data_IF_898729537437
#
_entry.id   IF_898729537437
#
_cell.length_a   1.000
_cell.length_b   1.000
_cell.length_c   1.000
_cell.angle_alpha   90.00
_cell.angle_beta   90.00
_cell.angle_gamma   90.00
#
_symmetry.space_group_name_H-M   'P 1'
#
loop_
_entity.id
_entity.type
_entity.pdbx_description
1 polymer ?
#
# COMPACT_ATOMS: atom_id res chain seq x y z
N UNK A 1 0.75 -12.47 -10.71
CA UNK A 1 -1.11 -11.41 -11.11
C UNK A 1 -1.05 -12.04 -12.33
N UNK A 2 -1.67 -13.02 -12.51
CA UNK A 2 -2.73 -13.97 -13.74
C UNK A 2 -2.86 -12.58 -14.25
N UNK A 3 -3.65 -11.54 -14.16
CA UNK A 3 -3.93 -10.47 -15.23
C UNK A 3 -2.88 -9.87 -16.07
N UNK A 4 -1.20 -10.03 -15.50
CA UNK A 4 -0.54 -10.07 -16.59
C UNK A 4 -0.18 -10.81 -17.72
N UNK A 5 -0.65 -12.12 -17.46
CA UNK A 5 -0.59 -12.99 -18.33
C UNK A 5 -1.20 -12.65 -20.03
N UNK A 6 -0.43 -13.14 -20.93
CA UNK A 6 -1.36 -13.04 -22.20
C UNK A 6 -2.63 -13.30 -22.73
N UNK A 7 -3.56 -12.66 -22.84
CA UNK A 7 -4.85 -13.42 -23.07
C UNK A 7 -5.85 -13.37 -21.71
N UNK A 8 -5.21 -12.90 -20.78
CA UNK A 8 -5.48 -12.35 -19.04
C UNK A 8 -6.77 -11.11 -18.97
N UNK A 9 -5.92 -10.42 -19.82
CA UNK A 9 -6.37 -9.15 -19.61
C UNK A 9 -8.11 -8.60 -19.43
N UNK A 10 -9.21 -9.42 -19.69
CA UNK A 10 -10.58 -9.40 -19.74
C UNK A 10 -10.67 -10.19 -18.22
N UNK A 11 -9.78 -10.96 -17.63
CA UNK A 11 -10.00 -12.08 -16.37
C UNK A 11 -11.18 -11.44 -15.52
N UNK A 12 -10.63 -10.53 -14.71
CA UNK A 12 -11.50 -9.69 -13.77
C UNK A 12 -13.44 -9.50 -14.08
N UNK A 13 -13.27 -9.09 -15.18
CA UNK A 13 -14.40 -9.19 -15.61
C UNK A 13 -15.24 -9.76 -16.53
N UNK A 14 -14.63 -10.69 -17.39
CA UNK A 14 -15.04 -12.07 -17.54
C UNK A 14 -15.43 -13.10 -16.11
N UNK A 15 -14.67 -12.97 -15.31
CA UNK A 15 -15.45 -13.60 -13.78
C UNK A 15 -16.58 -13.15 -13.62
N UNK A 16 -16.34 -11.81 -12.74
CA UNK A 16 -17.61 -10.90 -12.57
C UNK A 16 -18.97 -11.52 -13.30
N UNK A 17 -18.81 -11.19 -14.81
CA UNK A 17 -19.83 -11.59 -15.96
C UNK A 17 -20.42 -13.27 -15.77
N UNK A 18 -19.39 -13.83 -15.50
CA UNK A 18 -19.92 -15.43 -15.34
C UNK A 18 -20.71 -15.32 -13.78
N UNK A 19 -19.99 -15.12 -12.41
CA UNK A 19 -20.77 -14.50 -10.99
C UNK A 19 -22.21 -14.30 -11.80
N UNK A 20 -22.20 -13.38 -12.20
CA UNK A 20 -23.51 -12.46 -12.18
C UNK A 20 -24.46 -13.64 -13.32
N UNK A 21 -24.15 -14.20 -14.19
CA UNK A 21 -25.06 -14.82 -15.25
C UNK A 21 -25.38 -16.03 -14.55
N UNK A 22 -24.76 -16.75 -13.44
CA UNK A 22 -24.64 -18.06 -12.73
C UNK A 22 -25.58 -17.48 -11.53
N UNK A 23 -25.98 -16.13 -10.83
CA UNK A 23 -26.52 -15.62 -9.42
C UNK A 23 -25.68 -15.97 -8.72
N UNK A 24 -24.17 -15.88 -8.85
CA UNK A 24 -23.05 -16.29 -7.88
C UNK A 24 -22.85 -14.77 -7.00
N UNK A 25 -24.09 -13.71 -7.04
CA UNK A 25 -23.25 -12.67 -6.60
C UNK A 25 -24.61 -12.41 -5.49
N UNK A 26 -23.88 -11.52 -4.25
CA UNK A 26 -25.02 -10.86 -3.27
C UNK A 26 -25.31 -11.71 -2.42
N UNK A 27 -24.94 -12.45 -2.23
CA UNK A 27 -25.53 -13.74 -0.89
C UNK A 27 -24.08 -14.35 -0.39
N UNK A 28 -24.45 -14.87 0.66
CA UNK A 28 -23.01 -15.37 1.67
C UNK A 28 -22.79 -16.54 0.91
N UNK A 29 -21.55 -17.06 0.39
CA UNK A 29 -20.73 -17.93 0.00
C UNK A 29 -20.63 -18.03 -1.36
N UNK A 30 -21.15 -16.85 -2.13
CA UNK A 30 -21.24 -16.47 -3.12
C UNK A 30 -20.26 -15.20 -3.52
N UNK A 31 -19.63 -14.56 -4.74
CA UNK A 31 -19.15 -13.78 -4.93
C UNK A 31 -17.21 -14.06 -5.98
N UNK A 32 -16.98 -12.58 -6.68
CA UNK A 32 -15.67 -12.84 -7.02
C UNK A 32 -14.82 -11.63 -6.36
N UNK A 33 -13.90 -12.13 -5.77
CA UNK A 33 -12.51 -11.25 -4.93
C UNK A 33 -11.29 -11.94 -5.24
N UNK A 34 -10.36 -10.17 -5.47
CA UNK A 34 -9.45 -10.30 -6.26
C UNK A 34 -8.60 -10.94 -4.64
N UNK A 35 -7.64 -11.96 -4.61
CA UNK A 35 -6.71 -12.59 -3.36
C UNK A 35 -5.07 -11.60 -3.94
N UNK A 36 -5.18 -10.81 -2.72
CA UNK A 36 -3.64 -9.73 -2.65
C UNK A 36 -2.67 -10.87 -2.37
N UNK A 37 -1.18 -10.40 -2.80
CA UNK A 37 0.05 -11.29 -2.11
C UNK A 37 0.41 -10.84 -0.74
N UNK A 38 0.23 -9.50 -0.45
CA UNK A 38 0.66 -9.25 0.70
C UNK A 38 -0.10 -8.98 2.02
N UNK A 39 -0.41 -8.83 2.96
CA UNK A 39 -1.21 -8.69 4.08
C UNK A 39 -1.90 -7.42 4.45
N UNK A 40 -1.31 -6.58 3.49
CA UNK A 40 -1.70 -5.08 3.75
C UNK A 40 -2.04 -4.42 2.23
N UNK A 41 -1.52 -5.44 1.30
CA UNK A 41 -2.35 -5.06 -0.62
C UNK A 41 -3.20 -3.66 -0.52
N UNK A 42 -4.51 -4.19 0.12
CA UNK A 42 -6.07 -4.04 -0.07
C UNK A 42 -5.88 -2.49 0.61
N UNK A 43 -5.43 -2.06 1.78
CA UNK A 43 -5.19 -1.06 2.72
C UNK A 43 -4.14 -0.47 2.09
N UNK A 44 -3.31 -0.72 1.03
CA UNK A 44 -2.51 0.07 0.78
C UNK A 44 -3.45 0.66 -1.19
N UNK A 45 -3.51 0.20 -1.38
CA UNK A 45 -4.54 0.63 -2.25
C UNK A 45 -5.18 1.41 -2.17
N UNK A 46 -6.26 1.21 -0.93
CA UNK A 46 -7.36 2.25 0.16
C UNK A 46 -6.73 3.39 -0.54
N UNK A 47 -5.32 3.25 0.81
CA UNK A 47 -4.48 4.68 0.41
C UNK A 47 -3.79 5.41 -0.40
N UNK A 48 -4.41 4.70 -1.77
CA UNK A 48 -3.53 5.53 -2.68
C UNK A 48 -2.34 5.56 -3.46
N UNK A 49 -1.74 4.34 -3.09
CA UNK A 49 -0.71 3.64 -3.38
C UNK A 49 -0.74 2.95 -4.50
N UNK A 50 -1.11 4.23 -6.07
CA UNK A 50 -1.71 3.71 -7.19
C UNK A 50 -1.05 4.68 -7.89
N UNK A 51 -1.15 4.92 -9.26
CA UNK A 51 -0.40 5.82 -10.39
C UNK A 51 -1.34 6.74 -10.39
N UNK A 52 -2.75 5.94 -10.07
CA UNK A 52 -4.17 6.51 -11.11
C UNK A 52 -4.96 6.62 -10.21
N UNK A 53 -4.86 7.42 -8.97
CA UNK A 53 -6.15 7.16 -7.63
C UNK A 53 -5.62 7.40 -6.48
N UNK A 54 -6.17 8.47 -6.17
CA UNK A 54 -5.94 9.39 -4.64
C UNK A 54 -6.36 8.40 -3.60
N UNK A 55 -6.23 8.72 -2.01
CA UNK A 55 -6.86 7.60 -0.75
C UNK A 55 -8.41 7.57 -1.00
N UNK A 56 -9.25 6.52 -1.12
CA UNK A 56 -10.67 5.88 -1.70
C UNK A 56 -10.54 5.92 -3.05
N UNK A 57 -9.61 5.50 -3.59
CA UNK A 57 -10.18 5.34 -5.44
C UNK A 57 -10.74 6.54 -6.29
N UNK A 58 -10.27 7.55 -5.48
CA UNK A 58 -10.60 8.31 -6.04
C UNK A 58 -9.79 9.28 -7.03
N UNK A 59 -10.04 9.27 -8.22
CA UNK A 59 -9.38 9.27 -9.77
C UNK A 59 -8.73 10.90 -9.31
N UNK A 60 -6.99 10.74 -9.94
CA UNK A 60 -6.29 11.51 -9.84
C UNK A 60 -6.68 12.71 -11.59
N UNK A 61 -6.05 13.48 -11.65
CA UNK A 61 -5.91 14.38 -12.81
C UNK A 61 -5.37 13.93 -14.16
N UNK A 62 -4.15 13.60 -13.74
CA UNK A 62 -3.12 13.24 -14.21
C UNK A 62 -2.45 11.72 -13.50
N UNK A 63 -2.23 10.83 -14.39
CA UNK A 63 -1.99 9.36 -13.84
C UNK A 63 -0.09 9.54 -13.91
N UNK A 64 0.77 9.25 -12.64
CA UNK A 64 1.74 8.93 -12.57
C UNK A 64 1.95 7.68 -13.44
N UNK A 65 3.65 7.25 -13.17
CA UNK A 65 4.10 5.87 -13.82
C UNK A 65 3.70 4.95 -13.39
N UNK A 66 3.30 3.48 -13.89
CA UNK A 66 3.07 2.38 -13.30
C UNK A 66 4.66 1.80 -12.78
N UNK A 67 4.79 0.66 -12.10
CA UNK A 67 6.21 0.26 -11.36
C UNK A 67 7.23 -0.07 -12.88
N UNK A 68 6.32 -0.70 -13.82
CA UNK A 68 6.85 -1.63 -14.71
C UNK A 68 7.67 -0.35 -15.36
N UNK A 69 6.84 1.15 -16.11
CA UNK A 69 7.10 2.34 -16.84
C UNK A 69 8.79 3.13 -15.79
N UNK A 70 8.42 3.23 -14.74
CA UNK A 70 9.49 3.08 -13.45
C UNK A 70 10.73 2.68 -13.71
N UNK A 71 10.80 1.58 -14.23
CA UNK A 71 11.77 0.59 -13.88
C UNK A 71 12.32 0.81 -15.52
N UNK A 72 11.83 0.08 -16.65
CA UNK A 72 11.83 0.18 -17.83
C UNK A 72 11.97 1.44 -19.11
N UNK A 73 11.24 2.19 -18.56
CA UNK A 73 10.82 3.06 -19.72
C UNK A 73 11.05 4.58 -19.90
N UNK A 74 11.14 5.00 -18.57
CA UNK A 74 11.27 6.94 -17.97
C UNK A 74 12.46 6.78 -17.38
N UNK A 75 13.08 8.54 -18.35
CA UNK A 75 13.60 9.17 -17.64
C UNK A 75 13.40 9.51 -16.20
N UNK A 76 13.59 8.80 -14.90
CA UNK A 76 13.47 8.97 -13.69
C UNK A 76 15.19 9.19 -13.32
N UNK A 77 15.39 9.85 -12.61
CA UNK A 77 16.77 11.38 -12.38
C UNK A 77 16.59 10.67 -10.33
N UNK A 78 15.57 10.12 -10.07
CA UNK A 78 15.13 9.68 -8.37
C UNK A 78 14.32 8.71 -8.73
N UNK A 79 14.68 7.94 -7.48
CA UNK A 79 13.87 6.96 -6.98
C UNK A 79 13.65 6.60 -5.64
N UNK A 80 12.06 6.44 -4.57
CA UNK A 80 12.43 6.23 -3.65
C UNK A 80 11.76 5.07 -3.53
N UNK A 81 12.38 4.11 -3.02
CA UNK A 81 11.61 2.60 -2.60
C UNK A 81 11.58 2.43 -0.97
N UNK A 82 10.37 1.86 -1.09
CA UNK A 82 10.19 1.82 0.78
C UNK A 82 9.29 0.38 0.70
N UNK A 83 9.59 -0.75 1.34
CA UNK A 83 9.26 -2.27 1.88
C UNK A 83 9.57 -2.79 0.26
N UNK A 84 10.27 -2.35 -0.35
CA UNK A 84 9.97 -3.33 -1.55
C UNK A 84 11.25 -3.54 -2.49
N UNK A 85 11.92 -4.55 -3.30
CA UNK A 85 13.15 -5.13 -3.81
C UNK A 85 12.99 -5.29 -5.28
N UNK A 86 12.91 -4.12 -6.12
CA UNK A 86 12.57 -3.97 -7.37
C UNK A 86 13.57 -4.48 -8.32
N UNK A 87 14.76 -4.65 -7.84
CA UNK A 87 16.33 -5.50 -8.46
C UNK A 87 15.33 -6.86 -8.71
N UNK A 88 14.90 -7.74 -7.49
CA UNK A 88 14.32 -8.72 -7.73
C UNK A 88 13.58 -9.04 -8.87
N UNK A 89 12.92 -7.90 -9.79
CA UNK A 89 12.12 -8.20 -11.21
C UNK A 89 12.41 -8.05 -11.91
N UNK A 90 13.75 -7.23 -12.23
CA UNK A 90 14.35 -7.08 -13.76
C UNK A 90 15.31 -8.18 -14.51
N UNK A 91 15.21 -8.30 -15.27
CA UNK A 91 15.89 -9.00 -16.29
C UNK A 91 17.11 -9.22 -15.59
N UNK A 92 17.94 -7.84 -16.16
CA UNK A 92 19.04 -7.44 -15.16
C UNK A 92 19.52 -6.95 -13.94
N UNK A 93 20.00 -7.56 -13.33
CA UNK A 93 19.82 -7.32 -11.21
C UNK A 93 20.43 -5.95 -11.25
N UNK A 94 20.41 -4.77 -11.81
CA UNK A 94 21.01 -3.54 -11.78
C UNK A 94 19.78 -2.58 -11.97
N UNK A 95 19.70 -1.55 -11.07
CA UNK A 95 18.84 -0.30 -11.17
C UNK A 95 19.04 0.32 -12.85
N UNK A 96 18.00 0.81 -13.28
CA UNK A 96 18.34 1.62 -14.07
C UNK A 96 19.68 3.01 -13.81
N UNK A 97 20.75 2.81 -14.40
CA UNK A 97 21.72 3.34 -14.67
C UNK A 97 21.53 5.32 -14.90
N UNK A 98 20.31 5.79 -15.29
CA UNK A 98 19.66 7.22 -15.18
C UNK A 98 19.39 7.36 -13.90
N UNK A 99 19.05 6.87 -12.94
CA UNK A 99 18.72 7.39 -11.70
C UNK A 99 20.50 8.11 -11.33
N UNK A 100 20.50 9.09 -10.93
CA UNK A 100 20.99 10.16 -10.05
C UNK A 100 21.37 10.05 -8.60
N UNK A 101 19.64 9.39 -7.63
CA UNK A 101 19.67 9.06 -6.75
C UNK A 101 18.70 8.34 -6.21
N UNK A 102 18.95 7.16 -5.44
CA UNK A 102 18.41 5.95 -4.99
C UNK A 102 18.49 6.20 -3.60
N UNK A 103 16.85 6.53 -2.98
CA UNK A 103 16.94 6.09 -1.35
C UNK A 103 16.22 5.17 -1.06
N UNK A 104 16.39 3.85 -0.37
CA UNK A 104 15.45 2.86 0.12
C UNK A 104 15.54 2.52 1.75
N UNK A 105 14.10 2.53 2.26
CA UNK A 105 13.76 2.49 3.09
C UNK A 105 13.07 0.82 3.48
N UNK A 106 14.27 0.32 4.21
CA UNK A 106 13.75 -1.30 4.00
C UNK A 106 13.97 -1.49 5.72
N UNK A 107 13.94 -2.48 6.20
CA UNK A 107 14.09 -3.41 7.40
C UNK A 107 14.94 -4.50 7.18
N UNK A 108 15.75 -4.59 5.74
CA UNK A 108 16.63 -5.27 5.31
C UNK A 108 17.66 -4.81 4.20
N UNK A 109 18.95 -5.08 4.88
CA UNK A 109 19.91 -5.07 3.32
C UNK A 109 19.71 -6.06 2.21
N UNK A 110 18.43 -5.48 1.70
CA UNK A 110 17.94 -6.27 0.75
C UNK A 110 18.94 -6.06 -0.92
N UNK A 111 19.01 -6.67 -1.96
CA UNK A 111 19.73 -6.74 -3.15
C UNK A 111 19.59 -5.14 -4.08
N UNK A 112 18.32 -4.63 -3.97
CA UNK A 112 17.59 -2.81 -3.63
C UNK A 112 18.62 -2.07 -3.14
N UNK A 113 18.81 -2.61 -1.34
CA UNK A 113 19.18 -1.41 -0.54
C UNK A 113 20.68 -1.62 -0.56
N UNK A 114 21.78 -2.87 -1.40
CA UNK A 114 22.80 -2.78 -1.81
C UNK A 114 23.06 -1.85 -2.73
N UNK A 115 22.17 -1.41 -3.49
CA UNK A 115 22.28 -0.58 -4.94
C UNK A 115 22.11 0.57 -4.39
N UNK A 116 21.50 1.17 -3.33
CA UNK A 116 21.17 2.72 -3.11
C UNK A 116 22.19 3.68 -2.45
N UNK A 117 21.94 4.58 -2.94
CA UNK A 117 23.11 5.72 -2.58
C UNK A 117 22.48 5.89 -1.26
N UNK A 118 21.15 6.02 -0.69
CA UNK A 118 20.94 6.45 0.94
C UNK A 118 19.69 5.19 1.22
N UNK A 119 20.03 4.76 2.64
CA UNK A 119 19.37 3.53 3.04
C UNK A 119 18.97 3.98 3.88
N UNK A 120 17.30 4.05 4.38
CA UNK A 120 16.84 4.70 5.73
C UNK A 120 16.52 3.68 6.32
N UNK A 121 17.23 3.13 7.52
CA UNK A 121 16.42 1.87 8.33
C UNK A 121 15.08 2.23 8.71
N UNK A 122 14.16 1.09 8.44
CA UNK A 122 12.56 1.02 9.01
C UNK A 122 12.66 0.12 10.03
N UNK A 123 11.87 -0.44 10.81
CA UNK A 123 11.48 -1.05 11.98
C UNK A 123 10.39 -2.31 11.27
N UNK A 124 10.42 -2.97 12.13
CA UNK A 124 9.58 -4.64 11.56
C UNK A 124 8.31 -4.00 12.25
N UNK A 125 6.92 -4.81 11.76
CA UNK A 125 5.65 -4.66 12.11
C UNK A 125 5.50 -4.90 14.03
N UNK A 126 6.30 -5.62 14.86
CA UNK A 126 6.41 -6.05 15.55
C UNK A 126 6.70 -4.98 16.68
N UNK A 127 7.40 -4.09 16.35
CA UNK A 127 8.50 -2.42 16.31
C UNK A 127 7.63 -1.26 16.74
N UNK A 128 6.45 -1.26 15.91
CA UNK A 128 5.63 -0.20 15.48
C UNK A 128 4.56 0.06 15.92
N UNK A 129 3.92 0.59 16.40
CA UNK A 129 1.80 0.87 16.10
C UNK A 129 1.21 0.77 14.59
N UNK A 130 0.08 1.05 14.02
CA UNK A 130 -0.62 0.71 13.01
C UNK A 130 -1.26 0.32 12.90
N UNK A 131 -1.75 0.40 11.16
CA UNK A 131 -2.89 -0.50 11.29
C UNK A 131 -2.73 -1.36 9.66
N UNK A 132 -3.70 -2.47 9.41
CA UNK A 132 -3.83 -3.00 8.03
C UNK A 132 -4.87 -4.09 8.02
N UNK A 133 -5.23 -3.33 6.82
CA UNK A 133 -6.41 -4.27 6.08
C UNK A 133 -6.22 -5.26 4.85
N UNK A 134 -6.80 -6.15 5.35
CA UNK A 134 -6.74 -7.56 4.78
C UNK A 134 -7.52 -7.74 3.53
N UNK A 135 -7.90 -8.70 3.09
CA UNK A 135 -8.38 -9.27 2.07
C UNK A 135 -9.89 -8.90 2.07
N UNK A 136 -10.39 -9.36 3.45
CA UNK A 136 -11.90 -9.42 3.39
C UNK A 136 -12.47 -7.69 4.15
N UNK A 137 -11.96 -6.83 3.56
CA UNK A 137 -11.91 -5.59 4.31
C UNK A 137 -12.30 -5.31 6.07
N UNK A 138 -11.16 -5.88 6.76
CA UNK A 138 -10.84 -6.29 8.14
C UNK A 138 -10.01 -4.98 8.51
N UNK A 139 -9.86 -4.17 9.31
CA UNK A 139 -8.74 -3.51 9.50
C UNK A 139 -8.63 -3.98 10.64
N UNK A 140 -6.70 -3.90 11.10
CA UNK A 140 -6.44 -4.92 12.38
C UNK A 140 -5.28 -4.25 13.04
N UNK A 141 -5.47 -3.41 14.42
CA UNK A 141 -4.05 -2.91 15.22
C UNK A 141 -2.74 -3.71 14.72
N UNK A 142 -1.70 -3.29 14.49
CA UNK A 142 -0.54 -3.43 14.78
C UNK A 142 -0.19 -2.55 16.12
N UNK A 143 0.19 -3.67 16.95
CA UNK A 143 1.08 -2.96 18.02
C UNK A 143 1.94 -3.32 18.78
N UNK A 144 2.91 -2.36 18.77
CA UNK A 144 4.38 -2.45 19.35
C UNK A 144 4.30 -3.53 20.17
N UNK A 145 5.18 -4.63 20.06
CA UNK A 145 5.28 -5.60 20.91
C UNK A 145 7.17 -5.87 21.27
N UNK A 146 7.65 -4.93 20.17
CA UNK A 146 9.51 -5.05 20.69
C UNK A 146 9.76 -3.66 20.59
N UNK A 147 11.03 -3.36 20.96
CA UNK A 147 11.60 -1.96 21.12
C UNK A 147 12.55 -1.93 19.49
N UNK A 148 12.21 -0.59 19.06
CA UNK A 148 13.29 -0.14 17.91
C UNK A 148 14.85 -0.30 18.10
N UNK A 149 15.27 -1.14 17.49
CA UNK A 149 16.74 -0.92 17.51
C UNK A 149 17.13 0.88 16.95
N UNK A 150 18.46 1.02 18.00
CA UNK A 150 18.72 2.31 17.92
C UNK A 150 19.23 2.67 16.71
N UNK A 151 18.38 3.71 16.09
CA UNK A 151 18.58 4.54 14.95
C UNK A 151 17.69 4.19 13.98
N UNK A 152 16.88 3.03 13.76
CA UNK A 152 15.52 2.95 12.90
C UNK A 152 14.02 3.17 13.91
N UNK A 153 13.38 4.07 12.49
CA UNK A 153 12.26 4.51 12.81
C UNK A 153 11.02 3.67 12.48
N UNK A 154 9.55 3.95 12.41
CA UNK A 154 8.64 3.68 12.02
C UNK A 154 8.57 4.33 10.41
N UNK A 155 8.10 3.81 9.28
CA UNK A 155 8.19 4.40 8.13
C UNK A 155 7.30 5.57 7.93
N UNK A 156 6.55 6.22 8.59
CA UNK A 156 5.63 7.21 8.69
C UNK A 156 6.21 8.21 9.27
N UNK A 157 7.21 7.81 10.64
CA UNK A 157 8.03 8.61 11.10
C UNK A 157 8.96 9.41 10.60
N UNK A 158 10.01 8.36 9.60
CA UNK A 158 10.75 8.98 8.26
C UNK A 158 10.40 9.54 7.17
N UNK A 159 8.90 9.22 6.98
CA UNK A 159 8.58 10.06 5.73
C UNK A 159 8.31 11.23 6.12
N UNK A 160 7.69 12.10 7.77
CA UNK A 160 7.25 12.79 8.57
C UNK A 160 8.20 13.80 8.71
N UNK A 161 9.90 13.02 9.04
CA UNK A 161 10.55 13.53 9.01
C UNK A 161 11.66 14.19 8.01
N UNK A 162 11.78 13.26 6.52
CA UNK A 162 11.53 14.13 5.17
C UNK A 162 11.08 15.18 4.83
N UNK A 163 9.48 15.02 5.17
CA UNK A 163 8.78 16.23 4.81
C UNK A 163 9.07 17.75 5.40
N UNK A 164 9.65 17.34 6.60
CA UNK A 164 9.66 18.49 7.29
C UNK A 164 10.48 18.98 7.25
N UNK A 165 11.94 18.53 6.24
CA UNK A 165 13.01 19.03 5.71
C UNK A 165 13.33 19.25 4.51
N UNK A 166 11.65 19.24 3.79
CA UNK A 166 11.29 19.78 2.62
C UNK A 166 10.19 20.66 2.55
N UNK A 167 10.20 21.22 4.27
CA UNK A 167 9.41 22.60 4.32
C UNK A 167 8.03 21.73 5.15
N UNK A 168 7.66 20.64 4.51
CA UNK A 168 6.35 20.38 5.08
C UNK A 168 5.79 19.22 6.65
N UNK A 169 5.19 20.37 7.08
CA UNK A 169 4.65 20.38 8.47
C UNK A 169 3.79 19.18 8.71
N UNK A 170 4.17 18.15 9.35
CA UNK A 170 2.91 16.98 9.58
C UNK A 170 3.37 16.77 10.63
N UNK A 171 2.45 17.04 11.61
CA UNK A 171 2.13 17.26 13.35
C UNK A 171 1.60 15.92 13.61
N UNK A 172 1.59 14.75 13.51
CA UNK A 172 1.73 13.67 13.90
C UNK A 172 2.68 12.61 15.16
N UNK A 173 2.12 12.82 16.32
CA UNK A 173 2.91 11.93 17.32
C UNK A 173 2.79 10.53 17.02
N UNK A 174 1.16 10.49 16.83
CA UNK A 174 1.15 8.53 16.75
C UNK A 174 0.49 8.00 15.65
N UNK A 175 0.22 6.73 14.90
CA UNK A 175 0.11 6.34 14.02
C UNK A 175 -2.02 6.58 13.86
N UNK A 176 -2.41 6.89 15.31
CA UNK A 176 -3.18 7.09 15.75
C UNK A 176 -4.48 8.69 15.24
N UNK A 177 -3.07 9.43 15.47
CA UNK A 177 -3.34 10.69 14.65
C UNK A 177 -4.08 10.52 12.80
N UNK A 178 -2.21 9.52 12.13
CA UNK A 178 -3.27 9.16 10.96
C UNK A 178 -4.01 8.67 10.62
N UNK A 179 -4.24 7.49 11.01
CA UNK A 179 -5.79 6.95 11.17
C UNK A 179 -7.05 8.06 11.04
N UNK A 180 -7.05 8.57 12.35
CA UNK A 180 -8.31 10.03 11.88
C UNK A 180 -8.43 11.16 10.76
N UNK A 181 -6.95 11.16 10.45
CA UNK A 181 -7.03 11.73 9.09
C UNK A 181 -7.72 10.95 7.83
N UNK A 182 -7.29 9.86 7.68
CA UNK A 182 -7.25 8.91 6.89
C UNK A 182 -9.37 8.59 7.12
N UNK A 183 -9.62 8.73 8.35
CA UNK A 183 -10.85 8.75 8.56
C UNK A 183 -11.97 9.35 7.62
N UNK A 184 -11.47 11.37 7.99
CA UNK A 184 -11.81 12.26 7.70
C UNK A 184 -11.95 12.25 5.98
N UNK A 185 -10.95 11.79 5.39
CA UNK A 185 -10.49 11.35 3.88
C UNK A 185 -11.09 10.53 3.04
N UNK A 186 -10.93 9.23 3.87
CA UNK A 186 -11.61 8.21 3.15
C UNK A 186 -12.53 7.32 3.03
N UNK A 187 -13.71 7.53 2.50
CA UNK A 187 -14.72 6.36 2.91
C UNK A 187 -14.93 5.24 3.45
N UNK A 188 -13.97 4.94 3.09
CA UNK A 188 -13.82 2.96 3.60
C UNK A 188 -13.63 3.15 5.09
N UNK A 189 -12.56 4.24 5.72
CA UNK A 189 -12.61 4.13 6.80
C UNK A 189 -12.99 5.33 7.77
N UNK A 190 -14.59 5.69 7.03
CA UNK A 190 -15.67 6.82 8.19
C UNK A 190 -15.86 6.57 9.32
N UNK A 191 -15.85 7.32 10.33
CA UNK A 191 -16.39 7.37 11.35
C UNK A 191 -14.89 6.40 12.12
N UNK A 192 -13.96 5.51 12.02
CA UNK A 192 -13.52 4.97 12.57
C UNK A 192 -12.40 5.45 13.00
N UNK A 193 -12.36 5.06 14.60
CA UNK A 193 -11.37 5.60 15.76
C UNK A 193 -10.32 4.63 16.23
N UNK A 194 -9.26 4.84 16.47
CA UNK A 194 -8.19 4.12 16.81
C UNK A 194 -8.13 3.03 17.72
N UNK A 195 -9.69 3.04 19.24
CA UNK A 195 -9.79 2.41 19.66
C UNK A 195 -11.04 1.69 19.51
N UNK A 196 -11.87 1.75 18.35
CA UNK A 196 -12.37 0.68 17.75
C UNK A 196 -11.69 -0.60 17.20
N UNK A 197 -10.51 -0.75 16.75
CA UNK A 197 -9.96 -1.49 16.48
C UNK A 197 -9.77 -2.70 17.16
N UNK A 198 -9.69 -2.32 18.15
CA UNK A 198 -9.79 -3.14 19.73
C UNK A 198 -8.59 -4.41 19.34
N UNK A 199 -8.65 -5.65 20.33
CA UNK A 199 -7.90 -6.87 19.52
C UNK A 199 -8.60 -7.52 18.77
N UNK A 200 -9.52 -7.52 17.79
CA UNK A 200 -10.13 -7.78 16.83
C UNK A 200 -10.28 -7.56 15.51
N UNK A 201 -10.30 -6.34 15.13
CA UNK A 201 -9.89 -5.45 14.12
C UNK A 201 -11.69 -4.95 14.40
N UNK A 202 -11.83 -3.97 13.17
CA UNK A 202 -12.91 -3.80 13.01
C UNK A 202 -12.97 -4.37 11.20
N UNK A 203 -14.43 -4.82 10.84
CA UNK A 203 -14.50 -5.66 9.37
C UNK A 203 -15.52 -4.27 8.83
N UNK A 204 -15.03 -3.84 7.70
CA UNK A 204 -16.01 -2.55 7.26
C UNK A 204 -17.02 -3.21 6.60
N UNK A 205 -18.02 -2.52 7.02
CA UNK A 205 -19.51 -3.14 6.05
C UNK A 205 -19.45 -3.30 4.82
N UNK A 206 -20.01 -4.45 4.31
CA UNK A 206 -19.99 -4.54 2.86
C UNK A 206 -21.13 -3.59 2.22
N UNK A 207 -20.87 -2.64 1.66
CA UNK A 207 -21.79 -1.93 1.03
C UNK A 207 -22.92 -2.68 0.26
N UNK A 208 -24.08 -2.72 0.30
CA UNK A 208 -24.99 -3.24 -0.24
C UNK A 208 -24.84 -2.40 -1.50
N UNK A 209 -24.17 -2.90 -2.87
CA UNK A 209 -24.14 -2.28 -4.34
C UNK A 209 -25.81 -2.62 -4.30
N UNK A 210 -26.82 -1.25 -4.24
CA UNK A 210 -28.13 -1.17 -4.57
C UNK A 210 -28.48 -1.85 -5.98
N UNK A 211 -29.22 -2.57 -6.62
CA UNK A 211 -29.42 -2.31 -8.04
C UNK A 211 -30.25 -1.48 -8.39
N UNK A 212 -29.65 -0.95 -9.43
CA UNK A 212 -30.37 0.33 -10.38
C UNK A 212 -30.78 -0.12 -11.55
#
# INVERSE_FOLDING_TARGET
MTTLEPGCENLASDLLTLATVTDNVGHTGAGVGPLFEDANSLGARDMGLLPDALPGYRPVEQTGLSYHEMLNGSQLRALFVMGANPVRHLTTPELPSTLDLVVVQDILMTETAQQADVVLPAVSYAEKDGSMTNVDHHIQAIRQALRPLPGARADWEILSGIAQHLGAHWDYEHPADILHEIAENNPFYADLEWEDLGPQGVRLPEHEVTHA
#
